data_IF_346698897297
#
_entry.id   IF_346698897297
#
_cell.length_a   1.000
_cell.length_b   1.000
_cell.length_c   1.000
_cell.angle_alpha   90.00
_cell.angle_beta   90.00
_cell.angle_gamma   90.00
#
_symmetry.space_group_name_H-M   'P 1'
#
loop_
_entity.id
_entity.type
_entity.pdbx_description
1 polymer ?
#
# COMPACT_ATOMS: atom_id res chain seq x y z
N UNK A 1 5.69 -19.74 -20.15
CA UNK A 1 5.41 -19.71 -20.15
C UNK A 1 4.67 -19.70 -18.99
N UNK A 2 4.63 -19.34 -19.22
CA UNK A 2 4.57 -18.98 -18.34
C UNK A 2 3.93 -19.35 -17.66
N UNK A 3 3.53 -19.30 -17.89
CA UNK A 3 3.38 -19.70 -16.86
C UNK A 3 2.63 -19.24 -16.28
N UNK A 4 2.86 -19.20 -16.69
CA UNK A 4 2.15 -18.88 -15.72
C UNK A 4 1.95 -18.52 -15.22
N UNK A 5 1.74 -18.41 -15.32
CA UNK A 5 1.90 -18.22 -14.27
C UNK A 5 0.87 -17.94 -13.86
N UNK A 6 0.97 -18.06 -14.08
CA UNK A 6 0.14 -17.44 -13.46
C UNK A 6 -0.74 -17.24 -13.18
N UNK A 7 -0.78 -17.30 -13.19
CA UNK A 7 -1.72 -17.63 -12.58
C UNK A 7 -2.39 -17.42 -11.87
N UNK A 8 -2.68 -17.41 -11.60
CA UNK A 8 -3.33 -17.57 -11.00
C UNK A 8 -3.63 -16.21 -10.17
N UNK A 9 -3.06 -15.54 -10.16
CA UNK A 9 -2.25 -15.05 -9.42
C UNK A 9 -3.19 -13.41 -9.93
N UNK A 10 -4.93 -13.77 -10.11
CA UNK A 10 -5.11 -12.76 -11.06
C UNK A 10 -4.89 -12.60 -12.15
N UNK A 11 -5.08 -11.30 -13.04
CA UNK A 11 -5.07 -10.81 -14.20
C UNK A 11 -3.76 -9.70 -14.56
N UNK A 12 -3.19 -9.75 -15.62
CA UNK A 12 -2.10 -8.71 -15.55
C UNK A 12 -2.73 -7.33 -14.50
N UNK A 13 -3.93 -6.64 -15.27
CA UNK A 13 -4.29 -5.52 -14.89
C UNK A 13 -4.06 -5.70 -13.09
N UNK A 14 -4.81 -6.65 -12.62
CA UNK A 14 -5.06 -7.23 -10.98
C UNK A 14 -3.08 -6.30 -10.88
N UNK A 15 -1.93 -7.51 -11.36
CA UNK A 15 -1.11 -7.17 -10.90
C UNK A 15 -0.47 -5.38 -10.90
N UNK A 16 -0.63 -4.98 -12.56
CA UNK A 16 -0.58 -4.03 -12.70
C UNK A 16 -1.14 -2.14 -11.28
N UNK A 17 -2.55 -3.07 -11.42
CA UNK A 17 -2.93 -2.10 -9.83
C UNK A 17 -2.03 -2.46 -8.10
N UNK A 18 -1.66 -3.45 -8.16
CA UNK A 18 -0.98 -4.11 -6.99
C UNK A 18 0.31 -3.19 -6.89
N UNK A 19 0.57 -2.80 -8.54
CA UNK A 19 2.05 -2.03 -8.55
C UNK A 19 1.97 -0.99 -7.82
N UNK A 20 1.15 -0.54 -8.31
CA UNK A 20 0.45 0.98 -7.76
C UNK A 20 0.52 1.09 -6.58
N UNK A 21 -0.01 0.09 -5.44
CA UNK A 21 -0.36 0.51 -4.47
C UNK A 21 1.18 0.05 -3.59
N UNK A 22 2.45 -0.99 -3.88
CA UNK A 22 2.81 -1.13 -3.55
C UNK A 22 4.21 -0.48 -3.64
N UNK A 23 4.01 0.83 -5.03
CA UNK A 23 4.55 2.05 -5.12
C UNK A 23 4.35 2.94 -4.12
N UNK A 24 3.40 3.16 -3.35
CA UNK A 24 2.73 4.18 -2.74
C UNK A 24 3.10 3.45 -1.50
N UNK A 25 3.05 2.74 -1.26
CA UNK A 25 3.87 2.40 0.25
C UNK A 25 5.20 2.36 0.50
N UNK A 26 5.74 2.23 -1.11
CA UNK A 26 7.19 2.70 -1.12
C UNK A 26 7.66 4.28 -0.45
N UNK A 27 7.12 4.93 -1.66
CA UNK A 27 7.13 6.40 -1.31
C UNK A 27 6.79 6.53 0.46
N UNK A 28 5.62 6.27 0.62
CA UNK A 28 5.85 6.29 2.17
C UNK A 28 6.19 6.04 3.06
N UNK A 29 7.10 4.69 3.07
CA UNK A 29 8.25 4.26 3.91
C UNK A 29 9.60 4.89 4.14
N UNK A 30 9.97 5.05 2.79
CA UNK A 30 11.89 5.50 2.19
C UNK A 30 11.58 6.61 1.18
N UNK A 31 10.58 7.66 0.77
CA UNK A 31 10.78 8.12 -0.46
C UNK A 31 11.12 9.76 0.19
N UNK A 32 10.88 10.71 -0.72
CA UNK A 32 11.39 12.19 -0.11
C UNK A 32 10.24 12.45 0.43
N UNK A 33 9.98 13.67 1.45
CA UNK A 33 9.15 13.89 2.01
C UNK A 33 7.94 14.64 1.47
N UNK A 34 8.11 15.19 -0.11
CA UNK A 34 6.93 15.44 -0.97
C UNK A 34 6.51 14.33 -1.11
N UNK A 35 6.63 13.35 -1.55
CA UNK A 35 6.17 11.73 -1.91
C UNK A 35 5.50 10.87 -0.70
N UNK A 36 6.42 11.34 0.47
CA UNK A 36 5.78 10.51 1.38
C UNK A 36 4.71 10.77 1.79
N UNK A 37 3.97 12.05 1.80
CA UNK A 37 3.08 13.48 2.60
C UNK A 37 1.66 12.47 1.34
N UNK A 38 1.89 12.87 0.11
CA UNK A 38 1.29 12.15 -1.02
C UNK A 38 0.69 10.54 -0.88
N UNK A 39 2.14 9.98 -0.88
CA UNK A 39 0.94 8.94 -0.43
C UNK A 39 0.67 8.25 1.05
N UNK A 40 0.97 9.19 2.02
CA UNK A 40 0.59 8.75 3.22
C UNK A 40 -1.30 9.30 2.97
N UNK A 41 -1.51 10.47 2.02
CA UNK A 41 -3.01 10.59 1.80
C UNK A 41 -3.60 9.92 1.31
N UNK A 42 -2.90 9.30 0.38
CA UNK A 42 -3.56 8.09 -0.62
C UNK A 42 -3.74 6.54 0.03
N UNK A 43 -2.94 6.14 1.13
CA UNK A 43 -3.33 5.06 1.58
C UNK A 43 -3.77 5.27 3.31
N UNK A 44 -4.24 6.59 3.52
CA UNK A 44 -4.99 6.39 5.17
C UNK A 44 -6.08 7.59 5.17
N UNK A 45 -6.12 8.25 4.02
CA UNK A 45 -7.78 9.17 3.97
C UNK A 45 -7.77 9.25 2.70
N UNK A 46 -7.73 8.58 1.49
CA UNK A 46 -8.56 8.37 0.56
C UNK A 46 -9.53 8.03 0.27
N UNK A 47 -10.61 8.41 -0.23
CA UNK A 47 -12.02 7.22 0.35
C UNK A 47 -12.08 7.22 -1.02
N UNK A 48 -11.61 7.87 -2.23
CA UNK A 48 -12.36 7.01 -4.04
C UNK A 48 -10.96 6.75 -4.54
N UNK A 49 -9.88 7.35 -4.52
CA UNK A 49 -8.97 6.29 -5.32
C UNK A 49 -8.50 5.24 -4.81
N UNK A 50 -8.15 5.33 -3.65
CA UNK A 50 -7.67 4.06 -2.57
C UNK A 50 -8.50 3.06 -2.64
N UNK A 51 -9.68 3.06 -2.29
CA UNK A 51 -10.87 1.73 -2.65
C UNK A 51 -11.10 1.44 -3.97
N UNK A 52 -10.80 2.54 -4.96
CA UNK A 52 -10.78 1.88 -5.95
C UNK A 52 -9.48 1.39 -6.89
N UNK A 53 -8.66 1.65 -6.43
CA UNK A 53 -7.41 1.18 -6.69
C UNK A 53 -7.06 -0.35 -6.00
N UNK A 54 -7.51 -0.63 -4.65
CA UNK A 54 -7.96 -1.71 -4.09
C UNK A 54 -8.50 -2.59 -4.95
N UNK A 55 -9.82 -2.25 -5.13
CA UNK A 55 -10.37 -3.60 -5.54
C UNK A 55 -9.96 -3.75 -7.33
N UNK A 56 -9.57 -2.58 -7.71
CA UNK A 56 -8.93 -3.02 -9.36
C UNK A 56 -7.73 -4.53 -8.96
N UNK A 57 -7.08 -4.18 -7.87
CA UNK A 57 -5.75 -5.05 -7.40
C UNK A 57 -6.59 -6.71 -6.77
N UNK A 58 -8.02 -6.76 -7.00
CA UNK A 58 -8.33 -8.07 -6.17
C UNK A 58 -7.90 -7.86 -4.78
N UNK A 59 -7.61 -6.30 -3.91
CA UNK A 59 -7.66 -6.37 -2.50
C UNK A 59 -8.73 -5.58 -1.97
N UNK A 60 -9.05 -5.92 -0.36
CA UNK A 60 -10.02 -5.52 -0.31
C UNK A 60 -9.48 -4.24 0.66
N UNK A 61 -9.93 -3.27 0.49
CA UNK A 61 -9.51 -1.87 0.81
C UNK A 61 -9.35 -1.85 2.32
N UNK A 62 -10.27 -2.34 2.87
CA UNK A 62 -10.46 -2.15 4.32
C UNK A 62 -8.94 -3.27 5.53
N UNK A 63 -9.07 -3.97 4.63
CA UNK A 63 -8.36 -5.40 4.89
C UNK A 63 -6.98 -4.38 4.62
N UNK A 64 -6.49 -4.01 3.59
CA UNK A 64 -4.99 -3.12 3.25
C UNK A 64 -4.68 -2.24 4.84
N UNK A 65 -6.12 -1.36 4.44
CA UNK A 65 -6.12 -0.42 5.56
C UNK A 65 -5.57 -0.66 6.97
N UNK A 66 -6.25 -1.39 7.24
CA UNK A 66 -5.57 -1.94 8.89
C UNK A 66 -4.47 -2.83 8.67
N UNK A 67 -3.79 -3.22 7.74
CA UNK A 67 -2.32 -3.82 7.66
C UNK A 67 -1.73 -2.18 7.56
N UNK A 68 -1.94 -1.31 7.17
CA UNK A 68 -0.86 -0.30 7.18
C UNK A 68 -1.38 0.89 8.21
N UNK A 69 -2.11 0.68 8.52
CA UNK A 69 -2.29 1.43 10.60
C UNK A 69 -2.05 0.18 11.51
N UNK A 70 -1.44 -0.57 11.37
CA UNK A 70 -0.92 -1.54 12.01
C UNK A 70 1.07 -1.44 12.16
N UNK A 71 0.94 -1.13 10.65
CA UNK A 71 2.99 -0.82 9.92
C UNK A 71 2.75 0.57 10.87
N UNK A 72 2.13 1.59 10.88
CA UNK A 72 2.68 3.07 11.24
C UNK A 72 2.70 2.82 12.64
N UNK A 73 1.65 2.27 13.36
CA UNK A 73 1.48 1.85 14.48
C UNK A 73 2.90 1.56 15.26
N UNK A 74 3.26 0.78 14.65
CA UNK A 74 4.45 -0.25 15.06
C UNK A 74 5.93 0.58 14.95
N UNK A 75 5.72 1.49 13.49
CA UNK A 75 6.84 2.40 13.51
C UNK A 75 7.43 3.51 14.46
N UNK A 76 5.61 3.74 14.84
CA UNK A 76 5.57 4.85 15.66
C UNK A 76 6.44 4.38 16.99
N UNK A 77 5.73 3.20 17.43
CA UNK A 77 6.57 2.89 18.89
C UNK A 77 7.86 2.50 19.10
N UNK A 78 8.25 2.11 17.41
CA UNK A 78 9.93 2.14 17.29
C UNK A 78 10.45 3.17 17.80
N UNK A 79 9.77 3.99 16.89
CA UNK A 79 10.74 5.98 17.23
C UNK A 79 10.36 6.16 18.50
N UNK A 80 9.13 6.03 19.43
CA UNK A 80 9.31 6.14 20.87
C UNK A 80 10.54 5.07 21.39
N UNK A 81 10.60 4.32 21.57
CA UNK A 81 11.74 3.04 21.78
C UNK A 81 12.84 3.68 21.82
N UNK A 82 13.31 4.69 20.46
CA UNK A 82 14.71 5.20 20.23
C UNK A 82 14.76 6.20 21.34
N UNK A 83 14.07 6.81 21.11
CA UNK A 83 14.07 8.20 21.70
C UNK A 83 14.46 7.88 23.46
N UNK A 84 13.74 7.19 24.05
CA UNK A 84 13.84 6.52 25.21
C UNK A 84 15.63 6.20 25.33
#
# INVERSE_FOLDING_TARGET
MDGLVFYNQGSASERLWQAVIDSAIAEWVCGPMRQKRKAEYFLFQDEVDFPFVCRSAGLNPESVRETLWAIRAQTASESNTNIA
#
